data_IF_168584049222
#
_entry.id   IF_168584049222
#
_cell.length_a   1.000
_cell.length_b   1.000
_cell.length_c   1.000
_cell.angle_alpha   90.00
_cell.angle_beta   90.00
_cell.angle_gamma   90.00
#
_symmetry.space_group_name_H-M   'P 1'
#
loop_
_entity.id
_entity.type
_entity.pdbx_description
1 polymer ?
#
# COMPACT_ATOMS: atom_id res chain seq x y z
N UNK A 1 68.93 21.69 -9.49
CA UNK A 1 67.73 20.88 -10.64
C UNK A 1 66.27 20.51 -9.35
N UNK A 2 65.41 21.30 -9.69
CA UNK A 2 64.18 21.25 -8.73
C UNK A 2 63.63 20.20 -9.20
N UNK A 3 62.61 19.18 -9.19
CA UNK A 3 61.67 18.22 -9.62
C UNK A 3 60.54 18.70 -9.42
N UNK A 4 59.85 19.48 -10.29
CA UNK A 4 58.25 20.14 -9.76
C UNK A 4 57.47 18.38 -10.04
N UNK A 5 57.24 17.74 -9.37
CA UNK A 5 55.74 17.06 -9.23
C UNK A 5 54.85 17.52 -9.48
N UNK A 6 53.94 17.70 -10.67
CA UNK A 6 52.44 18.07 -10.60
C UNK A 6 51.83 17.13 -10.19
N UNK A 7 50.75 17.90 -9.42
CA UNK A 7 49.61 16.70 -8.97
C UNK A 7 48.60 16.88 -9.78
N UNK A 8 48.11 16.11 -10.27
CA UNK A 8 46.87 16.12 -11.62
C UNK A 8 45.62 15.25 -10.62
N UNK A 9 44.95 16.66 -10.28
CA UNK A 9 42.99 16.64 -9.27
C UNK A 9 42.91 15.41 -10.32
N UNK A 10 42.49 14.62 -10.37
CA UNK A 10 41.37 13.84 -10.90
C UNK A 10 40.00 14.73 -10.04
N UNK A 11 39.20 15.42 -11.27
CA UNK A 11 38.37 16.18 -10.58
C UNK A 11 36.96 15.08 -11.02
N UNK A 12 36.89 14.45 -9.73
CA UNK A 12 35.03 13.21 -10.21
C UNK A 12 34.45 13.56 -10.52
N UNK A 13 33.91 14.09 -11.97
CA UNK A 13 32.36 14.45 -12.44
C UNK A 13 31.37 14.34 -11.36
N UNK A 14 30.54 14.66 -10.85
CA UNK A 14 28.90 14.59 -10.08
C UNK A 14 28.52 13.32 -11.44
N UNK A 15 28.16 12.47 -11.21
CA UNK A 15 27.04 11.64 -11.93
C UNK A 15 25.48 12.03 -12.19
N UNK A 16 25.58 12.91 -13.20
CA UNK A 16 24.23 13.10 -13.62
C UNK A 16 22.84 12.08 -13.07
N UNK A 17 21.85 12.37 -12.28
CA UNK A 17 21.54 11.53 -11.88
C UNK A 17 20.35 11.43 -12.80
N UNK A 18 20.53 10.25 -13.35
CA UNK A 18 19.23 9.64 -14.78
C UNK A 18 17.79 9.70 -14.71
N UNK A 19 17.07 10.57 -15.15
CA UNK A 19 16.08 11.40 -14.86
C UNK A 19 14.98 9.40 -14.91
N UNK A 20 14.08 9.94 -14.02
CA UNK A 20 13.21 8.59 -13.66
C UNK A 20 12.41 8.39 -14.91
N UNK A 21 12.12 6.83 -15.06
CA UNK A 21 11.65 6.65 -16.25
C UNK A 21 10.01 5.69 -15.76
N UNK A 22 9.56 6.24 -16.42
CA UNK A 22 7.85 6.07 -16.33
C UNK A 22 7.61 4.60 -17.42
N UNK A 23 6.78 4.12 -17.12
CA UNK A 23 5.73 2.77 -18.43
C UNK A 23 4.80 4.37 -19.32
N UNK A 24 5.15 3.82 -20.32
CA UNK A 24 4.20 4.60 -21.56
C UNK A 24 2.45 3.88 -21.06
N UNK A 25 2.12 3.09 -22.47
CA UNK A 25 0.62 2.47 -22.59
C UNK A 25 0.74 0.95 -22.19
N UNK A 26 1.64 1.16 -22.48
CA UNK A 26 2.85 -0.59 -21.74
C UNK A 26 4.08 -0.50 -21.09
N UNK A 27 4.21 -1.29 -20.74
CA UNK A 27 5.75 -1.97 -19.55
C UNK A 27 6.45 -1.25 -20.79
N UNK A 28 8.01 -0.94 -20.58
CA UNK A 28 9.20 -0.85 -21.02
C UNK A 28 9.69 -1.98 -20.32
N UNK A 29 10.92 -3.31 -20.97
CA UNK A 29 10.92 -3.99 -20.85
C UNK A 29 12.67 -4.35 -20.92
N UNK A 30 13.58 -4.39 -19.60
CA UNK A 30 14.98 -4.81 -19.68
C UNK A 30 15.13 -6.14 -19.34
N UNK A 31 15.92 -6.67 -19.95
CA UNK A 31 16.66 -8.21 -19.18
C UNK A 31 17.22 -7.62 -18.00
N UNK A 32 17.21 -8.30 -16.74
CA UNK A 32 17.79 -8.81 -15.48
C UNK A 32 18.81 -7.65 -15.30
N UNK A 33 19.95 -8.25 -16.13
CA UNK A 33 21.45 -7.73 -16.46
C UNK A 33 21.43 -6.24 -16.90
N UNK A 34 20.57 -5.89 -17.63
CA UNK A 34 20.71 -4.48 -18.23
C UNK A 34 20.16 -3.56 -16.89
N UNK A 35 19.40 -4.24 -16.01
CA UNK A 35 18.74 -3.44 -14.87
C UNK A 35 19.81 -3.80 -13.58
N UNK A 36 20.53 -4.43 -13.28
CA UNK A 36 21.84 -5.13 -12.77
C UNK A 36 20.79 -5.84 -11.75
N UNK A 37 20.08 -6.67 -12.16
CA UNK A 37 19.27 -7.64 -11.43
C UNK A 37 20.44 -9.02 -11.60
N UNK A 38 19.90 -9.88 -10.33
CA UNK A 38 20.79 -11.49 -10.60
C UNK A 38 19.45 -12.51 -11.63
N UNK A 39 19.70 -12.91 -12.41
CA UNK A 39 18.87 -13.76 -12.66
C UNK A 39 18.58 -15.08 -12.02
N UNK A 40 19.01 -15.19 -11.47
CA UNK A 40 19.11 -16.79 -10.67
C UNK A 40 18.50 -16.40 -9.49
N UNK A 41 18.80 -15.59 -8.58
CA UNK A 41 17.85 -15.08 -7.56
C UNK A 41 16.94 -14.18 -8.26
N UNK A 42 16.35 -14.41 -9.11
CA UNK A 42 15.02 -13.83 -9.38
C UNK A 42 14.05 -15.03 -9.76
N UNK A 43 15.30 -16.21 -10.67
CA UNK A 43 14.24 -17.40 -10.78
C UNK A 43 14.00 -18.08 -9.18
N UNK A 44 14.61 -18.13 -8.23
CA UNK A 44 14.62 -18.52 -7.15
C UNK A 44 13.21 -17.85 -6.57
N UNK A 45 13.18 -16.09 -6.54
CA UNK A 45 12.12 -15.69 -5.95
C UNK A 45 10.73 -16.00 -6.92
N UNK A 46 11.09 -16.58 -8.03
CA UNK A 46 9.64 -16.95 -8.63
C UNK A 46 9.53 -18.29 -8.62
N UNK A 47 9.95 -18.97 -8.11
CA UNK A 47 10.22 -20.68 -7.31
C UNK A 47 9.57 -20.38 -5.79
N UNK A 48 9.81 -19.29 -4.97
CA UNK A 48 9.09 -19.24 -3.72
C UNK A 48 7.84 -18.99 -3.42
N UNK A 49 8.06 -17.43 -4.63
CA UNK A 49 6.50 -16.91 -4.66
C UNK A 49 5.37 -17.93 -5.44
N UNK A 50 6.05 -18.34 -6.42
CA UNK A 50 5.31 -19.04 -7.38
C UNK A 50 3.85 -18.19 -7.72
N UNK A 51 2.39 -18.54 -7.95
CA UNK A 51 1.47 -18.13 -8.65
C UNK A 51 1.67 -17.00 -10.20
N UNK A 52 1.08 -15.95 -9.74
CA UNK A 52 2.10 -15.32 -11.27
C UNK A 52 2.62 -13.68 -10.40
N UNK A 53 3.32 -13.20 -11.47
CA UNK A 53 4.00 -11.67 -10.74
C UNK A 53 4.88 -10.93 -11.45
N UNK A 54 5.17 -9.64 -11.14
CA UNK A 54 6.33 -8.96 -11.67
C UNK A 54 7.41 -8.68 -10.84
N UNK A 55 8.41 -8.07 -11.75
CA UNK A 55 9.67 -7.23 -10.45
C UNK A 55 10.09 -5.83 -12.10
N UNK A 56 9.71 -4.80 -11.29
CA UNK A 56 10.12 -3.57 -11.75
C UNK A 56 11.44 -3.27 -10.97
N UNK A 57 12.61 -2.53 -12.02
CA UNK A 57 13.35 -1.97 -11.58
C UNK A 57 13.80 -0.69 -12.65
N UNK A 58 14.38 -0.14 -11.68
CA UNK A 58 15.03 1.52 -12.24
C UNK A 58 13.61 1.96 -13.48
N UNK A 59 12.20 1.67 -13.49
CA UNK A 59 11.15 2.15 -13.40
C UNK A 59 11.05 1.32 -15.00
N UNK A 60 11.54 -0.01 -15.23
CA UNK A 60 11.75 -0.86 -16.63
C UNK A 60 10.75 -2.41 -15.51
N UNK A 61 10.36 -2.79 -16.25
CA UNK A 61 9.66 -3.96 -16.25
C UNK A 61 10.95 -5.21 -16.50
N UNK A 62 11.63 -5.65 -15.04
CA UNK A 62 12.60 -6.41 -15.31
C UNK A 62 12.59 -7.69 -15.66
N UNK A 63 11.57 -8.41 -14.68
CA UNK A 63 10.96 -9.74 -14.93
C UNK A 63 9.55 -10.24 -14.68
N UNK A 64 9.48 -10.90 -14.84
CA UNK A 64 7.73 -11.91 -15.57
C UNK A 64 7.42 -12.89 -15.08
N UNK A 65 6.55 -13.11 -14.22
CA UNK A 65 6.15 -15.29 -14.62
C UNK A 65 4.53 -15.64 -14.61
N UNK A 66 4.01 -16.44 -14.77
CA UNK A 66 2.91 -16.49 -14.72
C UNK A 66 1.64 -15.33 -15.90
N UNK A 67 0.89 -15.62 -15.87
CA UNK A 67 -0.18 -14.50 -16.10
C UNK A 67 -0.56 -12.85 -15.68
N UNK A 68 0.33 -12.53 -16.09
CA UNK A 68 0.71 -10.56 -15.80
C UNK A 68 -0.16 -9.71 -15.43
N UNK A 69 -1.49 -10.14 -16.82
CA UNK A 69 -2.30 -9.37 -16.84
C UNK A 69 -3.41 -9.75 -16.40
N UNK A 70 -3.57 -10.84 -15.94
CA UNK A 70 -5.13 -11.47 -15.24
C UNK A 70 -5.25 -10.58 -14.38
N UNK A 71 -6.84 -9.26 -14.64
CA UNK A 71 -7.05 -9.11 -13.33
C UNK A 71 -7.78 -10.06 -12.42
N UNK A 72 -7.77 -9.70 -11.01
CA UNK A 72 -8.23 -9.81 -10.18
C UNK A 72 -8.41 -9.76 -8.60
N UNK A 73 -8.96 -10.11 -7.93
CA UNK A 73 -9.09 -9.10 -6.13
C UNK A 73 -7.74 -9.52 -5.95
N UNK A 74 -7.51 -8.70 -5.29
CA UNK A 74 -6.02 -8.33 -4.16
C UNK A 74 -6.62 -8.48 -2.79
N UNK A 75 -7.57 -8.23 -1.84
CA UNK A 75 -8.08 -8.93 -0.79
C UNK A 75 -8.08 -7.45 -0.24
N UNK A 76 -7.06 -7.37 0.97
CA UNK A 76 -6.18 -6.56 1.93
C UNK A 76 -5.29 -5.71 0.81
N UNK A 77 -4.76 -6.40 0.15
CA UNK A 77 -3.86 -5.07 -0.54
C UNK A 77 -4.50 -4.11 -1.44
N UNK A 78 -5.62 -4.22 -1.68
CA UNK A 78 -6.58 -2.87 -1.97
C UNK A 78 -6.63 -1.69 -0.79
N UNK A 79 -6.23 -2.04 0.66
CA UNK A 79 -5.99 -0.92 1.58
C UNK A 79 -5.30 0.34 0.81
N UNK A 80 -3.91 0.54 0.65
CA UNK A 80 -3.29 1.70 0.21
C UNK A 80 -3.86 2.25 -0.83
N UNK A 81 -4.82 1.62 -2.05
CA UNK A 81 -5.78 2.50 -2.46
C UNK A 81 -6.84 3.38 -1.89
N UNK A 82 -7.32 2.51 -0.85
CA UNK A 82 -8.49 3.52 -0.11
C UNK A 82 -7.65 4.94 1.07
N UNK A 83 -6.65 4.38 1.39
CA UNK A 83 -5.75 5.68 1.74
C UNK A 83 -5.28 6.35 0.78
N UNK A 84 -4.91 5.79 -0.41
CA UNK A 84 -4.37 7.55 -1.49
C UNK A 84 -5.70 8.08 -1.95
N UNK A 85 -7.17 7.66 -1.62
CA UNK A 85 -8.43 8.48 -2.00
C UNK A 85 -9.12 9.70 -0.72
N UNK A 86 -8.28 8.59 0.63
CA UNK A 86 -8.12 10.13 1.80
C UNK A 86 -7.78 11.09 1.43
N UNK A 87 -6.36 10.58 1.06
CA UNK A 87 -5.42 11.90 1.28
C UNK A 87 -5.47 12.86 -0.16
N UNK A 88 -6.29 12.11 -1.38
CA UNK A 88 -6.23 12.82 -2.16
C UNK A 88 -7.58 13.47 -2.13
N UNK A 89 -8.44 13.44 -1.39
CA UNK A 89 -9.78 14.00 -0.89
C UNK A 89 -9.06 15.38 0.22
N UNK A 90 -8.22 15.38 0.62
CA UNK A 90 -7.39 16.33 1.64
C UNK A 90 -7.29 17.05 0.35
N UNK A 91 -6.21 16.93 -0.32
CA UNK A 91 -5.68 17.68 -1.27
C UNK A 91 -6.90 18.09 -1.67
N UNK A 92 -7.46 17.71 -2.12
CA UNK A 92 -8.51 18.47 -3.14
C UNK A 92 -10.19 19.18 -2.19
N UNK A 93 -9.28 19.30 -0.90
CA UNK A 93 -10.19 20.38 -0.43
C UNK A 93 -11.80 19.39 -0.03
N UNK A 94 -12.27 18.19 -0.67
CA UNK A 94 -13.28 17.72 0.02
C UNK A 94 -13.09 17.03 1.28
N UNK A 95 -12.22 16.98 1.79
CA UNK A 95 -12.08 16.56 3.87
C UNK A 95 -11.39 17.60 3.55
N UNK A 96 -11.57 18.62 5.14
CA UNK A 96 -10.63 19.81 5.82
C UNK A 96 -9.55 19.27 6.25
N UNK A 97 -9.26 18.33 6.53
CA UNK A 97 -8.32 17.29 7.14
C UNK A 97 -7.74 16.21 7.71
N UNK A 98 -7.16 15.04 7.77
CA UNK A 98 -7.05 13.96 8.46
C UNK A 98 -7.55 13.84 9.71
N UNK A 99 -7.60 14.84 10.62
CA UNK A 99 -8.63 14.83 12.13
C UNK A 99 -9.54 15.50 11.80
N UNK A 100 -10.13 15.70 10.82
CA UNK A 100 -11.71 15.88 10.55
C UNK A 100 -12.45 14.72 11.32
N UNK A 101 -13.40 14.91 11.94
CA UNK A 101 -14.25 13.42 12.49
C UNK A 101 -15.12 13.02 10.94
N UNK A 102 -15.20 11.95 10.89
CA UNK A 102 -16.13 11.03 9.83
C UNK A 102 -17.73 11.28 10.12
N UNK A 103 -17.82 11.45 11.44
CA UNK A 103 -19.21 11.92 11.43
C UNK A 103 -19.50 13.48 10.97
N UNK A 104 -18.89 13.60 10.34
CA UNK A 104 -19.29 15.28 9.49
C UNK A 104 -20.02 14.64 8.01
N UNK A 105 -19.54 13.38 7.56
CA UNK A 105 -20.09 12.96 6.07
C UNK A 105 -21.12 11.33 6.95
N UNK A 106 -20.86 10.93 8.11
CA UNK A 106 -21.70 9.76 8.73
C UNK A 106 -22.30 10.18 9.74
N UNK A 107 -23.43 10.96 9.87
CA UNK A 107 -23.67 11.46 10.84
C UNK A 107 -24.34 10.41 11.91
N UNK A 108 -24.40 9.24 11.51
CA UNK A 108 -24.96 7.65 12.72
C UNK A 108 -23.95 7.61 13.55
N UNK A 109 -22.57 7.91 12.85
CA UNK A 109 -21.36 7.65 14.00
C UNK A 109 -21.91 8.60 15.32
N UNK A 110 -22.61 9.99 15.37
CA UNK A 110 -22.83 10.57 16.70
C UNK A 110 -23.70 10.03 17.64
N UNK A 111 -24.48 9.22 17.23
CA UNK A 111 -25.72 8.05 18.21
C UNK A 111 -24.68 7.41 18.47
N UNK A 112 -24.11 6.48 17.97
CA UNK A 112 -23.48 5.03 18.58
C UNK A 112 -22.49 4.95 20.09
N UNK A 113 -23.09 3.82 20.67
CA UNK A 113 -22.45 3.70 21.84
C UNK A 113 -22.41 4.64 22.79
N UNK A 114 -23.85 4.91 22.77
CA UNK A 114 -24.33 5.49 24.20
C UNK A 114 -23.50 5.64 25.23
N UNK A 115 -23.68 4.37 26.23
CA UNK A 115 -22.89 3.80 27.32
C UNK A 115 -21.37 3.97 26.95
N UNK A 116 -20.59 4.03 26.29
CA UNK A 116 -19.30 4.50 26.19
C UNK A 116 -18.66 5.67 25.36
N UNK A 117 -19.96 6.96 26.16
CA UNK A 117 -19.68 8.38 25.84
C UNK A 117 -19.49 8.35 24.34
N UNK A 118 -20.86 7.52 23.56
CA UNK A 118 -20.86 8.02 21.75
C UNK A 118 -19.43 8.42 21.32
N UNK A 119 -18.13 7.34 21.64
CA UNK A 119 -17.06 7.06 21.40
C UNK A 119 -16.90 7.66 19.69
N UNK A 120 -17.93 7.33 18.83
CA UNK A 120 -17.69 6.92 17.43
C UNK A 120 -18.03 8.13 16.89
N UNK A 121 -18.35 9.13 17.63
CA UNK A 121 -18.34 10.82 16.94
C UNK A 121 -16.95 11.46 17.17
N UNK A 122 -15.92 10.96 17.20
CA UNK A 122 -14.41 11.44 17.36
C UNK A 122 -13.75 10.44 16.66
N UNK A 123 -14.13 9.52 15.87
CA UNK A 123 -13.56 8.67 14.88
C UNK A 123 -13.14 9.66 13.66
N UNK A 124 -11.48 9.95 13.46
CA UNK A 124 -11.23 10.43 12.51
C UNK A 124 -10.92 9.77 10.92
N UNK A 125 -10.44 10.34 9.74
CA UNK A 125 -9.96 10.11 9.02
C UNK A 125 -8.78 9.62 8.77
N UNK A 126 -8.02 9.91 10.18
CA UNK A 126 -6.57 9.50 10.59
C UNK A 126 -6.75 8.12 11.23
N UNK A 127 -7.71 7.95 11.87
CA UNK A 127 -7.95 6.72 12.59
C UNK A 127 -8.45 5.20 11.72
N UNK A 128 -9.06 5.93 10.29
CA UNK A 128 -9.66 4.81 9.77
C UNK A 128 -8.53 4.40 8.86
N UNK A 129 -7.67 5.47 8.18
CA UNK A 129 -6.45 5.23 7.34
C UNK A 129 -5.01 4.42 8.17
N UNK A 130 -5.32 4.31 9.40
CA UNK A 130 -4.71 3.73 10.27
C UNK A 130 -5.17 2.65 11.35
N UNK A 131 -6.30 2.03 10.87
CA UNK A 131 -6.51 0.81 11.64
C UNK A 131 -6.77 1.09 12.92
N UNK A 132 -6.98 2.17 13.22
CA UNK A 132 -7.27 2.66 15.03
C UNK A 132 -8.44 3.33 15.11
N UNK A 133 -9.57 3.26 14.13
CA UNK A 133 -10.71 3.76 14.91
C UNK A 133 -11.15 3.37 16.01
N UNK A 134 -11.12 2.11 16.35
CA UNK A 134 -12.21 1.19 17.23
C UNK A 134 -13.66 0.93 16.93
N UNK A 135 -13.78 1.34 15.45
CA UNK A 135 -14.93 0.75 15.05
C UNK A 135 -15.84 -0.61 15.06
N UNK A 136 -16.76 -0.92 16.10
CA UNK A 136 -17.48 -2.15 16.51
C UNK A 136 -16.72 -2.65 17.75
N UNK A 137 -15.84 -2.09 17.96
CA UNK A 137 -15.06 -2.74 19.88
C UNK A 137 -15.33 -1.14 20.56
N UNK A 138 -15.28 -1.59 21.75
CA UNK A 138 -14.91 -0.65 22.84
C UNK A 138 -13.91 0.32 23.18
N UNK A 139 -12.66 0.06 22.91
CA UNK A 139 -11.87 0.86 22.74
C UNK A 139 -12.14 2.35 22.33
N UNK A 140 -11.77 3.15 22.72
CA UNK A 140 -11.76 4.52 22.27
C UNK A 140 -10.79 5.01 20.81
N UNK A 141 -11.32 5.51 19.91
CA UNK A 141 -10.59 5.90 18.84
C UNK A 141 -9.40 6.36 18.81
N UNK A 142 -8.34 5.83 18.37
CA UNK A 142 -6.27 5.67 18.48
C UNK A 142 -5.96 5.22 19.54
N UNK A 143 -7.11 4.49 20.19
CA UNK A 143 -6.13 3.72 21.68
C UNK A 143 -5.96 2.20 21.28
N UNK A 144 -6.22 1.85 20.20
CA UNK A 144 -5.82 0.38 19.69
C UNK A 144 -5.59 0.25 18.79
N UNK A 145 -5.33 -0.85 17.97
CA UNK A 145 -5.22 -1.15 16.60
C UNK A 145 -6.17 -2.45 16.06
N UNK A 146 -7.30 -2.29 15.32
CA UNK A 146 -8.32 -2.91 15.43
C UNK A 146 -8.64 -3.16 13.58
N UNK A 147 -8.07 -3.83 13.73
CA UNK A 147 -7.19 -4.66 11.83
C UNK A 147 -8.74 -4.91 11.45
N UNK A 148 -9.87 -4.67 10.64
CA UNK A 148 -11.35 -5.45 10.37
C UNK A 148 -11.81 -4.98 9.27
N UNK A 149 -12.71 -5.64 8.42
CA UNK A 149 -13.46 -5.30 7.58
C UNK A 149 -14.74 -4.67 7.73
N UNK A 150 -15.02 -4.31 8.89
CA UNK A 150 -15.96 -3.57 9.06
C UNK A 150 -16.05 -2.24 9.37
N UNK A 151 -14.78 -2.15 9.70
CA UNK A 151 -14.14 -0.64 9.53
C UNK A 151 -13.56 0.00 8.59
N UNK A 152 -13.40 -1.18 7.32
CA UNK A 152 -13.06 -0.78 5.93
C UNK A 152 -14.76 -0.72 5.01
N UNK A 153 -15.70 -1.25 5.79
CA UNK A 153 -16.97 -1.05 4.91
C UNK A 153 -17.51 0.47 4.85
N UNK A 154 -17.51 0.78 6.16
CA UNK A 154 -17.71 2.30 7.26
C UNK A 154 -16.41 3.40 6.18
N UNK A 155 -15.58 2.92 5.63
CA UNK A 155 -14.71 3.82 5.25
C UNK A 155 -15.27 3.95 3.69
N UNK A 156 -15.16 2.90 3.02
CA UNK A 156 -15.58 2.73 1.38
C UNK A 156 -16.99 3.26 1.50
N UNK A 157 -18.11 3.03 2.27
CA UNK A 157 -19.49 3.37 1.67
C UNK A 157 -19.15 5.16 2.13
N UNK A 158 -18.22 5.99 3.19
CA UNK A 158 -18.22 7.00 3.60
C UNK A 158 -17.60 7.75 2.25
N UNK A 159 -16.20 7.23 2.27
CA UNK A 159 -15.61 7.99 1.12
C UNK A 159 -16.06 7.64 -0.24
N UNK A 160 -16.34 7.01 -1.00
CA UNK A 160 -17.15 7.06 -2.25
C UNK A 160 -18.05 7.32 -2.24
N UNK A 161 -19.06 6.94 -1.26
CA UNK A 161 -20.49 7.57 -1.39
C UNK A 161 -20.89 8.79 -1.33
N UNK A 162 -20.30 9.14 -0.04
CA UNK A 162 -20.60 10.94 0.99
C UNK A 162 -19.50 11.70 -0.24
N UNK A 163 -18.77 11.44 0.02
CA UNK A 163 -16.96 12.42 0.25
C UNK A 163 -17.09 12.87 -1.36
N UNK A 164 -16.66 11.36 -2.34
CA UNK A 164 -16.44 11.58 -3.34
C UNK A 164 -18.38 11.39 -4.52
N UNK A 165 -19.34 11.28 -3.40
CA UNK A 165 -20.65 11.70 -3.98
C UNK A 165 -20.38 10.44 -5.62
N UNK A 166 -20.00 9.73 -5.45
CA UNK A 166 -20.36 8.00 -6.72
C UNK A 166 -21.57 7.69 -6.13
N UNK A 167 -21.49 6.06 -6.71
CA UNK A 167 -22.47 5.14 -6.38
C UNK A 167 -21.58 4.06 -6.63
N UNK A 168 -22.23 2.60 -6.34
CA UNK A 168 -21.63 1.62 -6.34
C UNK A 168 -21.58 0.96 -7.98
N UNK A 169 -22.44 1.81 -8.36
CA UNK A 169 -22.50 1.73 -10.40
C UNK A 169 -21.18 2.53 -10.81
N UNK A 170 -20.93 3.38 -10.62
CA UNK A 170 -20.18 4.49 -11.54
C UNK A 170 -18.79 5.04 -10.60
N UNK A 171 -18.46 4.29 -9.36
CA UNK A 171 -17.19 4.40 -8.68
C UNK A 171 -15.87 4.55 -9.47
N UNK A 172 -15.75 3.70 -10.81
CA UNK A 172 -14.98 3.12 -11.09
C UNK A 172 -14.37 4.44 -12.29
N UNK A 173 -15.85 4.71 -12.98
CA UNK A 173 -15.84 5.98 -13.69
C UNK A 173 -15.88 7.17 -13.30
N UNK A 174 -16.24 7.68 -12.52
CA UNK A 174 -16.34 8.49 -11.18
C UNK A 174 -15.20 9.35 -10.80
N UNK A 175 -14.33 8.45 -10.00
CA UNK A 175 -13.45 8.37 -9.40
C UNK A 175 -12.10 7.49 -9.52
N UNK A 176 -12.14 6.04 -10.03
CA UNK A 176 -10.89 5.30 -9.95
C UNK A 176 -10.17 5.65 -11.09
N UNK A 177 -11.13 5.73 -12.66
CA UNK A 177 -10.35 6.01 -13.49
C UNK A 177 -9.54 7.32 -13.73
N UNK A 178 -10.36 8.51 -13.58
CA UNK A 178 -9.96 9.89 -13.76
C UNK A 178 -9.29 10.20 -12.90
N UNK A 179 -9.23 9.71 -11.93
CA UNK A 179 -8.41 9.85 -10.54
C UNK A 179 -6.74 9.31 -9.86
N UNK A 180 -6.95 8.43 -11.02
CA UNK A 180 -5.93 7.95 -10.83
C UNK A 180 -5.28 6.57 -11.76
N UNK A 181 -6.22 5.84 -12.28
CA UNK A 181 -5.84 4.73 -13.47
C UNK A 181 -5.74 5.05 -14.36
N UNK A 182 -6.42 5.87 -14.78
CA UNK A 182 -6.40 6.33 -16.19
C UNK A 182 -5.20 7.54 -16.32
N UNK A 183 -4.90 8.15 -15.27
CA UNK A 183 -3.78 8.96 -14.96
C UNK A 183 -1.97 7.55 -15.11
N UNK A 184 -2.47 6.71 -14.60
CA UNK A 184 -1.12 5.87 -14.41
C UNK A 184 -0.96 5.48 -15.73
N UNK A 185 -2.10 5.25 -16.84
CA UNK A 185 -2.51 4.37 -17.92
C UNK A 185 -2.21 2.87 -18.11
N UNK A 186 -3.54 2.38 -16.67
CA UNK A 186 -3.40 1.06 -16.36
C UNK A 186 -3.87 0.22 -17.93
N UNK A 187 -3.00 -0.74 -17.88
CA UNK A 187 -3.67 -1.72 -18.98
C UNK A 187 -4.53 -2.73 -18.92
N UNK A 188 -4.70 -3.46 -17.84
CA UNK A 188 -6.41 -4.13 -17.62
C UNK A 188 -7.13 -3.71 -16.82
N UNK A 189 -7.57 -2.39 -16.96
CA UNK A 189 -8.83 -2.00 -16.44
C UNK A 189 -8.83 -2.37 -15.30
N UNK A 190 -8.18 -1.62 -13.96
CA UNK A 190 -8.57 -2.08 -12.52
C UNK A 190 -9.73 -1.63 -12.25
N UNK A 191 -10.70 -2.11 -11.05
CA UNK A 191 -11.94 -2.03 -10.32
C UNK A 191 -12.25 -1.85 -9.08
N UNK A 192 -12.66 -0.72 -9.12
CA UNK A 192 -13.56 -1.00 -7.37
C UNK A 192 -14.28 -1.84 -6.68
N UNK A 193 -15.30 -2.14 -7.80
CA UNK A 193 -16.23 -2.99 -8.18
C UNK A 193 -15.75 -4.57 -7.86
N UNK A 194 -14.81 -5.07 -7.61
CA UNK A 194 -14.26 -5.87 -7.52
C UNK A 194 -15.13 -6.81 -6.16
N UNK A 195 -15.39 -8.09 -6.43
CA UNK A 195 -16.34 -8.81 -5.23
C UNK A 195 -15.83 -8.29 -4.00
N UNK A 196 -16.87 -7.77 -2.81
CA UNK A 196 -17.69 -8.30 -1.47
C UNK A 196 -18.32 -9.05 -1.16
N UNK A 197 -18.50 -9.08 0.04
CA UNK A 197 -19.62 -9.54 0.53
C UNK A 197 -21.19 -9.30 0.25
N UNK A 198 -21.87 -10.81 -0.33
CA UNK A 198 -23.21 -10.60 -0.76
C UNK A 198 -23.01 -9.68 -2.42
N UNK A 199 -22.24 -9.78 -2.84
CA UNK A 199 -21.99 -9.15 -4.41
C UNK A 199 -21.85 -7.40 -3.75
N UNK A 200 -21.45 -7.25 -2.52
CA UNK A 200 -21.64 -5.61 -2.69
C UNK A 200 -19.87 -5.36 -3.09
N UNK A 201 -19.55 -3.98 -3.96
CA UNK A 201 -18.48 -3.62 -4.14
C UNK A 201 -18.06 -3.11 -3.11
N UNK A 202 -16.60 -3.26 -3.14
CA UNK A 202 -15.67 -2.95 -2.02
C UNK A 202 -13.91 -3.28 -2.07
N UNK A 203 -14.05 -3.93 -2.82
CA UNK A 203 -12.33 -4.60 -2.94
C UNK A 203 -11.61 -4.10 -4.19
N UNK A 204 -10.49 -4.58 -4.25
CA UNK A 204 -9.71 -3.48 -6.18
C UNK A 204 -9.13 -4.93 -6.67
N UNK A 205 -10.14 -5.51 -8.01
CA UNK A 205 -9.74 -5.81 -8.91
C UNK A 205 -8.53 -5.09 -10.00
N UNK A 206 -7.40 -5.99 -9.87
CA UNK A 206 -5.94 -5.28 -10.85
C UNK A 206 -5.01 -6.73 -10.64
N UNK A 207 -4.63 -6.50 -12.08
CA UNK A 207 -3.19 -7.30 -12.77
C UNK A 207 -2.37 -6.74 -11.55
N UNK A 208 -1.08 -7.98 -11.39
CA UNK A 208 0.12 -7.30 -11.23
C UNK A 208 0.98 -6.63 -11.48
N UNK A 209 0.92 -6.34 -12.64
CA UNK A 209 1.74 -5.36 -13.57
C UNK A 209 0.75 -3.81 -13.29
N UNK A 210 -0.04 -3.16 -13.36
CA UNK A 210 -1.15 -2.54 -12.99
C UNK A 210 -1.00 -2.26 -11.59
N UNK A 211 -0.73 -2.95 -10.34
CA UNK A 211 -0.56 -2.83 -9.32
C UNK A 211 0.83 -2.37 -9.17
N UNK A 212 2.07 -2.70 -10.11
CA UNK A 212 3.17 -2.39 -9.74
C UNK A 212 3.06 -0.79 -10.28
N UNK A 213 2.12 -0.28 -10.90
CA UNK A 213 2.20 1.36 -11.55
C UNK A 213 1.78 2.13 -10.18
N UNK A 214 1.10 1.42 -9.52
CA UNK A 214 0.31 2.10 -7.98
C UNK A 214 1.89 2.15 -7.53
N UNK A 215 2.52 0.98 -7.13
CA UNK A 215 4.14 1.31 -6.26
C UNK A 215 4.62 1.86 -6.88
N UNK A 216 4.98 2.24 -8.24
CA UNK A 216 5.73 3.07 -8.75
C UNK A 216 5.27 4.82 -8.93
N UNK A 217 3.95 4.90 -8.79
CA UNK A 217 3.48 6.22 -8.33
C UNK A 217 4.34 6.67 -6.97
N UNK A 218 3.86 5.65 -5.71
CA UNK A 218 4.65 6.19 -4.73
C UNK A 218 6.33 6.44 -4.43
N UNK A 219 6.66 5.07 -5.02
CA UNK A 219 8.13 4.82 -5.37
C UNK A 219 9.07 6.14 -5.49
N UNK A 220 8.06 7.12 -6.81
CA UNK A 220 8.39 8.20 -7.29
C UNK A 220 7.52 9.47 -6.38
N UNK A 221 7.34 9.44 -5.13
CA UNK A 221 6.42 10.19 -4.34
C UNK A 221 5.62 11.10 -4.78
N UNK A 222 4.59 9.77 -5.50
CA UNK A 222 3.41 10.88 -6.10
C UNK A 222 3.40 11.33 -7.17
N UNK A 223 4.40 11.43 -7.90
CA UNK A 223 5.05 12.13 -9.21
C UNK A 223 4.65 11.07 -10.36
N UNK A 224 3.81 11.50 -11.56
CA UNK A 224 4.10 10.76 -12.61
C UNK A 224 3.98 11.21 -13.73
N UNK A 225 5.67 11.07 -14.39
CA UNK A 225 5.59 11.41 -15.44
C UNK A 225 5.63 13.24 -15.66
N UNK A 226 6.30 13.54 -14.66
CA UNK A 226 6.01 15.16 -14.21
C UNK A 226 4.56 16.09 -13.86
N UNK A 227 3.73 14.97 -13.77
CA UNK A 227 2.56 15.18 -12.91
C UNK A 227 2.42 14.77 -11.47
N UNK A 228 2.36 15.42 -10.37
CA UNK A 228 2.14 15.29 -9.38
C UNK A 228 0.25 14.88 -8.91
N UNK A 229 0.23 13.83 -8.63
CA UNK A 229 -1.17 13.12 -8.64
C UNK A 229 -1.36 13.37 -7.22
N UNK A 230 -0.28 13.16 -5.99
CA UNK A 230 -0.82 12.95 -4.67
C UNK A 230 0.53 13.82 -4.42
N UNK A 231 0.41 14.84 -3.65
CA UNK A 231 1.64 15.73 -3.04
C UNK A 231 2.68 15.13 -2.85
N UNK A 232 3.53 15.69 -2.29
CA UNK A 232 4.71 14.79 -2.26
C UNK A 232 4.78 14.70 -0.76
N UNK A 233 4.80 15.51 -0.07
CA UNK A 233 4.59 15.52 1.81
C UNK A 233 3.51 14.54 1.99
N UNK A 234 2.30 14.56 1.23
CA UNK A 234 1.15 13.38 1.51
C UNK A 234 1.82 12.02 1.32
N UNK A 235 2.36 11.75 -0.10
CA UNK A 235 2.43 10.63 -0.61
C UNK A 235 3.77 9.87 0.59
N UNK A 236 4.91 10.73 1.31
CA UNK A 236 5.94 10.20 2.15
C UNK A 236 5.36 10.00 3.63
N UNK A 237 4.28 10.91 3.87
CA UNK A 237 4.20 10.75 5.11
C UNK A 237 3.05 9.42 4.93
N UNK A 238 2.25 9.01 3.96
CA UNK A 238 1.61 7.88 4.00
C UNK A 238 2.25 6.70 4.00
N UNK A 239 3.60 6.60 3.88
CA UNK A 239 4.81 5.35 3.92
C UNK A 239 5.92 5.08 4.42
N UNK A 240 6.02 6.48 5.43
CA UNK A 240 7.19 6.66 6.45
C UNK A 240 6.69 7.22 7.59
N UNK A 241 5.11 6.77 8.30
CA UNK A 241 4.70 7.88 9.55
C UNK A 241 3.99 5.91 10.30
N UNK A 242 4.97 5.56 10.57
CA UNK A 242 4.20 4.10 11.22
C UNK A 242 3.38 4.61 12.78
N UNK A 243 2.32 3.64 12.54
CA UNK A 243 1.86 3.75 13.98
C UNK A 243 3.34 3.72 14.58
N UNK A 244 3.35 3.95 16.36
CA UNK A 244 3.80 4.01 17.43
C UNK A 244 4.19 2.68 18.06
N UNK A 245 4.84 1.42 18.08
CA UNK A 245 4.69 0.30 18.34
C UNK A 245 4.22 0.36 20.10
N UNK A 246 4.34 1.31 20.18
CA UNK A 246 3.46 0.86 21.96
C UNK A 246 1.97 0.98 22.15
N UNK A 247 1.24 1.52 20.81
CA UNK A 247 -0.29 1.02 20.76
C UNK A 247 -0.34 -0.31 20.92
N UNK A 248 -1.66 -1.11 21.69
CA UNK A 248 -1.92 -2.28 21.55
C UNK A 248 -2.95 -2.70 20.87
N UNK A 249 -2.60 -4.23 20.35
CA UNK A 249 -3.88 -4.94 19.96
C UNK A 249 -5.11 -4.49 20.86
N UNK A 250 -6.13 -4.25 19.83
CA UNK A 250 -7.72 -3.97 20.43
C UNK A 250 -7.88 -5.74 20.81
N UNK A 251 -8.76 -5.54 22.35
CA UNK A 251 -9.03 -6.55 23.31
C UNK A 251 -9.85 -7.40 22.21
N UNK A 252 -10.78 -7.11 21.24
CA UNK A 252 -11.91 -7.09 20.48
C UNK A 252 -13.36 -7.29 21.10
N UNK A 253 -13.66 -6.48 21.98
CA UNK A 253 -14.48 -6.26 22.97
C UNK A 253 -15.85 -5.62 22.22
N UNK A 254 -16.59 -6.11 21.65
CA UNK A 254 -17.75 -5.41 20.66
C UNK A 254 -18.65 -4.92 21.43
N UNK A 255 -18.94 -3.76 20.41
CA UNK A 255 -19.53 -2.36 20.29
C UNK A 255 -20.72 -2.22 19.41
N UNK A 256 -21.50 -1.45 19.53
CA UNK A 256 -22.47 -0.83 18.53
C UNK A 256 -21.63 -0.84 17.36
N UNK A 257 -22.41 -1.06 15.93
CA UNK A 257 -21.99 -0.32 15.27
C UNK A 257 -23.06 0.28 13.96
N UNK A 258 -23.10 0.78 13.02
CA UNK A 258 -24.24 1.68 12.07
C UNK A 258 -25.08 0.02 11.58
N UNK A 259 -26.21 0.52 11.98
CA UNK A 259 -27.40 -0.81 11.54
C UNK A 259 -27.09 -0.93 10.01
N UNK A 260 -27.24 -1.88 9.65
CA UNK A 260 -27.29 -2.83 8.16
C UNK A 260 -26.38 -2.62 7.67
N UNK A 261 -25.26 -2.10 8.23
CA UNK A 261 -24.05 -1.87 7.55
C UNK A 261 -23.29 -3.32 7.15
N UNK A 262 -23.28 -3.59 5.96
CA UNK A 262 -22.63 -4.80 5.19
C UNK A 262 -20.84 -4.52 5.58
N UNK A 263 -20.13 -5.90 5.90
CA UNK A 263 -18.69 -5.59 5.62
C UNK A 263 -17.83 -5.97 4.28
N UNK A 264 -16.99 -6.22 4.33
CA UNK A 264 -16.17 -6.14 2.60
C UNK A 264 -15.89 -7.80 2.72
N UNK A 265 -15.63 -8.39 3.84
CA UNK A 265 -14.90 -9.85 3.72
C UNK A 265 -15.89 -10.14 4.69
N UNK A 266 -15.03 -10.21 6.64
CA UNK A 266 -15.78 -11.10 7.20
C UNK A 266 -17.06 -10.63 7.42
N UNK A 267 -18.09 -11.63 8.21
CA UNK A 267 -19.43 -11.24 9.25
C UNK A 267 -19.19 -11.28 10.86
N UNK A 268 -18.33 -11.53 11.29
CA UNK A 268 -17.94 -12.16 12.21
C UNK A 268 -17.44 -10.56 13.32
N UNK A 269 -17.96 -9.97 14.09
CA UNK A 269 -17.61 -9.16 15.06
C UNK A 269 -17.00 -9.52 16.26
N UNK A 270 -15.87 -9.05 16.88
CA UNK A 270 -14.80 -8.04 16.45
C UNK A 270 -14.06 -9.16 15.29
N UNK A 271 -13.42 -9.03 14.34
CA UNK A 271 -13.02 -9.19 13.30
C UNK A 271 -11.40 -8.75 13.66
N UNK A 272 -10.82 -9.09 14.29
CA UNK A 272 -9.19 -8.35 14.39
C UNK A 272 -8.11 -9.30 13.91
N UNK A 273 -7.87 -9.55 12.84
CA UNK A 273 -7.34 -10.83 11.91
C UNK A 273 -5.88 -10.47 12.55
N UNK A 274 -4.85 -9.22 12.94
CA UNK A 274 -3.84 -9.34 12.99
C UNK A 274 -3.23 -8.12 13.90
N UNK A 275 -2.21 -7.74 14.35
CA UNK A 275 -1.47 -6.59 15.18
C UNK A 275 -0.75 -6.07 14.53
N UNK A 276 -0.31 -4.72 14.21
CA UNK A 276 0.66 -3.83 13.66
C UNK A 276 2.25 -4.04 13.90
N UNK A 277 2.42 -4.19 14.56
CA UNK A 277 3.77 -4.86 15.07
C UNK A 277 4.93 -3.96 14.80
N UNK A 278 4.42 -2.32 15.30
CA UNK A 278 5.22 -1.08 14.37
C UNK A 278 5.27 -0.82 13.25
N UNK A 279 4.61 -1.59 12.25
CA UNK A 279 4.49 -1.96 10.75
C UNK A 279 3.41 -0.90 10.26
N UNK A 280 2.66 -0.23 10.44
CA UNK A 280 1.85 0.27 9.74
C UNK A 280 1.22 1.46 9.56
N UNK A 281 1.24 2.01 8.71
CA UNK A 281 1.21 3.72 7.89
C UNK A 281 0.33 3.96 6.96
N UNK A 282 -0.83 4.38 7.55
CA UNK A 282 -1.98 5.02 6.18
C UNK A 282 -2.46 3.81 5.16
N UNK A 283 -2.82 2.49 5.67
CA UNK A 283 -3.07 1.03 5.44
C UNK A 283 -1.76 0.17 4.84
N UNK A 284 -0.85 1.18 4.89
CA UNK A 284 0.52 0.21 4.36
C UNK A 284 1.51 -0.36 5.16
N UNK A 285 1.77 -1.56 4.92
CA UNK A 285 3.07 -2.16 5.77
C UNK A 285 4.43 -1.60 5.23
N UNK A 286 5.18 -1.37 6.55
CA UNK A 286 6.49 -0.48 6.37
C UNK A 286 7.48 -1.84 7.18
N UNK A 287 8.84 -1.30 6.89
CA UNK A 287 9.41 -2.90 7.48
C UNK A 287 10.01 -1.54 8.69
N UNK A 288 9.02 -1.35 9.72
CA UNK A 288 9.26 -0.86 11.12
C UNK A 288 9.85 -1.73 11.96
N UNK A 289 9.72 -1.40 13.59
CA UNK A 289 10.38 -2.17 13.82
C UNK A 289 9.50 -2.45 15.21
N UNK A 290 9.11 -3.67 15.90
CA UNK A 290 8.07 -3.85 16.79
C UNK A 290 8.48 -3.67 18.12
N UNK A 291 7.90 -3.82 19.31
CA UNK A 291 7.72 -3.91 20.82
C UNK A 291 9.54 -4.61 21.24
N UNK A 292 9.70 -5.75 21.01
CA UNK A 292 10.90 -6.25 21.33
C UNK A 292 12.12 -5.56 20.35
N UNK A 293 11.93 -4.59 19.33
CA UNK A 293 12.83 -4.32 18.69
C UNK A 293 13.44 -5.08 17.27
N UNK A 294 13.00 -6.04 17.12
CA UNK A 294 12.95 -6.77 15.30
C UNK A 294 12.60 -6.17 14.26
N UNK A 295 12.94 -5.97 13.46
CA UNK A 295 12.13 -5.41 11.95
C UNK A 295 11.19 -6.37 11.62
N UNK A 296 10.34 -5.83 11.18
CA UNK A 296 9.05 -6.69 10.01
C UNK A 296 9.68 -7.44 9.11
N UNK A 297 10.53 -7.05 8.42
CA UNK A 297 11.51 -7.92 7.23
C UNK A 297 12.84 -7.74 7.53
N UNK A 298 13.58 -8.46 8.40
CA UNK A 298 15.16 -8.24 9.06
C UNK A 298 16.15 -7.94 7.97
N UNK A 299 15.96 -8.88 6.97
CA UNK A 299 16.95 -8.84 5.51
C UNK A 299 16.65 -7.63 4.64
N UNK A 300 15.87 -7.05 4.70
CA UNK A 300 15.10 -5.97 3.87
C UNK A 300 15.34 -4.52 4.14
N UNK A 301 15.55 -3.56 3.13
CA UNK A 301 16.19 -1.94 3.39
C UNK A 301 14.89 -1.63 4.35
N UNK A 302 15.50 -0.86 5.51
CA UNK A 302 14.64 0.03 6.29
C UNK A 302 13.49 0.73 5.74
N UNK A 303 13.46 0.93 4.54
CA UNK A 303 12.21 2.18 3.90
C UNK A 303 11.68 1.29 2.74
N UNK A 304 11.22 -0.10 2.83
CA UNK A 304 10.78 -1.08 2.38
C UNK A 304 9.02 -0.71 3.39
N UNK A 305 8.17 -1.29 2.19
CA UNK A 305 6.66 -0.92 2.41
C UNK A 305 6.05 -1.77 0.90
N UNK A 306 4.82 -2.04 1.82
CA UNK A 306 3.95 -3.02 0.75
C UNK A 306 2.56 -3.09 1.30
N UNK A 307 1.79 -3.15 0.16
CA UNK A 307 0.65 -4.10 0.51
C UNK A 307 0.10 -5.56 0.22
N UNK A 308 -0.65 -6.08 1.45
CA UNK A 308 -0.67 -7.64 1.42
C UNK A 308 -1.87 -7.84 1.90
N UNK A 309 -2.46 -8.93 0.71
CA UNK A 309 -3.63 -9.30 0.77
C UNK A 309 -3.94 -11.18 1.17
N UNK A 310 -5.06 -11.49 2.18
CA UNK A 310 -4.98 -12.75 2.72
C UNK A 310 -3.80 -13.39 3.85
N UNK A 311 -2.74 -12.59 4.17
CA UNK A 311 -1.69 -12.39 5.11
C UNK A 311 -0.67 -13.22 3.74
N UNK A 312 -0.38 -12.87 3.03
CA UNK A 312 0.81 -12.55 1.54
C UNK A 312 0.24 -13.34 0.68
N UNK A 313 -0.48 -14.06 0.10
CA UNK A 313 -0.87 -14.66 -1.28
C UNK A 313 -0.56 -13.58 -2.67
N UNK A 314 -1.56 -11.84 -2.37
CA UNK A 314 -1.28 -11.00 -2.99
C UNK A 314 -0.74 -10.02 -2.45
N UNK A 315 0.19 -9.74 -3.16
CA UNK A 315 0.98 -8.08 -2.57
C UNK A 315 1.85 -7.12 -3.71
N UNK A 316 1.81 -6.44 -3.66
CA UNK A 316 2.85 -5.15 -3.84
C UNK A 316 3.66 -4.83 -3.37
N UNK A 317 4.91 -4.65 -3.13
CA UNK A 317 5.63 -4.37 -2.26
C UNK A 317 7.37 -3.46 -3.50
N UNK A 318 7.13 -2.38 -2.66
CA UNK A 318 8.07 -1.35 -2.75
C UNK A 318 9.51 -0.97 -1.90
N UNK A 319 10.37 -1.19 -2.90
CA UNK A 319 12.21 -0.90 -1.95
C UNK A 319 12.21 0.18 -2.55
N UNK A 320 12.66 1.42 -2.05
CA UNK A 320 12.83 2.57 -2.67
C UNK A 320 13.88 2.85 -2.74
N UNK A 321 15.73 2.76 -1.81
CA UNK A 321 16.85 2.68 -1.80
C UNK A 321 17.46 1.75 -2.61
N UNK A 322 16.20 0.61 -3.30
CA UNK A 322 17.06 -0.60 -4.27
C UNK A 322 16.41 0.17 -5.53
N UNK A 323 15.47 1.05 -5.60
CA UNK A 323 14.30 1.54 -6.91
C UNK A 323 13.81 -0.04 -7.39
N UNK A 324 13.45 -0.33 -6.70
CA UNK A 324 12.45 -1.95 -7.13
C UNK A 324 11.20 -2.01 -6.39
N UNK A 325 10.40 -2.70 -7.09
CA UNK A 325 8.80 -3.09 -6.87
C UNK A 325 8.95 -4.83 -7.12
N UNK A 326 7.99 -5.23 -6.67
CA UNK A 326 7.42 -6.76 -6.85
C UNK A 326 6.42 -6.43 -6.67
N UNK A 327 5.57 -7.27 -7.48
CA UNK A 327 3.98 -7.56 -7.48
C UNK A 327 3.46 -8.84 -7.50
N UNK A 328 2.57 -9.47 -7.12
CA UNK A 328 2.36 -10.78 -7.23
C UNK A 328 1.04 -11.68 -6.93
N UNK A 329 0.24 -12.29 -7.24
CA UNK A 329 -1.19 -12.66 -7.10
C UNK A 329 -1.19 -13.92 -6.85
N UNK A 330 -1.95 -14.90 -6.63
CA UNK A 330 -2.03 -16.30 -6.20
C UNK A 330 -0.84 -17.26 -5.56
N UNK A 331 0.01 -16.33 -5.43
CA UNK A 331 1.16 -17.05 -4.65
C UNK A 331 1.04 -17.93 -3.42
N UNK A 332 2.15 -18.89 -3.29
CA UNK A 332 2.38 -19.33 -2.55
C UNK A 332 2.52 -18.92 -0.61
N UNK A 333 3.00 -17.54 -0.96
CA UNK A 333 3.47 -16.87 0.51
C UNK A 333 2.48 -17.00 1.27
N UNK A 334 2.09 -17.60 2.39
CA UNK A 334 0.93 -17.62 3.45
C UNK A 334 1.51 -16.95 5.03
N UNK A 335 3.26 -16.62 5.10
CA UNK A 335 3.22 -16.51 6.34
C UNK A 335 4.34 -14.88 6.29
N UNK A 336 4.58 -14.44 7.76
CA UNK A 336 6.05 -13.24 7.72
C UNK A 336 6.89 -13.48 7.45
N UNK A 337 7.44 -15.05 7.60
CA UNK A 337 8.82 -15.69 7.17
C UNK A 337 8.77 -16.01 5.69
N UNK A 338 7.63 -16.38 5.09
CA UNK A 338 7.59 -16.95 3.94
C UNK A 338 7.54 -15.38 2.52
N UNK A 339 6.93 -13.87 3.51
CA UNK A 339 6.99 -12.99 2.87
C UNK A 339 8.01 -12.42 3.19
N UNK A 340 9.18 -12.27 3.95
CA UNK A 340 10.61 -12.23 3.93
C UNK A 340 11.25 -12.63 3.59
N UNK A 341 11.34 -13.88 2.92
CA UNK A 341 12.21 -14.75 2.37
C UNK A 341 11.90 -14.10 1.10
N UNK A 342 10.70 -14.27 0.30
CA UNK A 342 10.37 -13.64 -0.96
C UNK A 342 11.14 -11.91 -1.03
N UNK A 343 11.38 -11.30 -0.27
CA UNK A 343 12.10 -9.62 -0.15
C UNK A 343 13.14 -10.11 0.12
N UNK A 344 13.63 -11.00 0.72
CA UNK A 344 14.96 -11.27 1.12
C UNK A 344 15.53 -11.40 -0.51
N UNK A 345 15.38 -12.57 -1.01
CA UNK A 345 15.42 -13.24 -2.39
C UNK A 345 15.81 -11.75 -3.59
N UNK A 346 14.34 -11.24 -3.39
CA UNK A 346 14.39 -9.58 -3.96
C UNK A 346 15.72 -8.80 -3.95
N UNK A 347 16.27 -8.68 -2.92
CA UNK A 347 17.01 -7.71 -2.28
C UNK A 347 18.18 -8.34 -2.34
N UNK A 348 18.29 -9.57 -2.37
CA UNK A 348 19.80 -10.17 -3.01
C UNK A 348 20.00 -10.08 -4.67
N UNK A 349 18.72 -10.12 -5.11
CA UNK A 349 18.72 -9.55 -6.70
C UNK A 349 19.13 -8.38 -7.02
N UNK A 350 19.04 -7.60 -6.39
CA UNK A 350 19.56 -6.15 -6.58
C UNK A 350 20.86 -6.22 -6.25
N UNK A 351 21.41 -6.94 -5.76
CA UNK A 351 22.81 -5.85 -5.15
C UNK A 351 23.71 -6.94 -6.36
N UNK A 352 24.58 -5.62 -6.62
CA UNK A 352 25.74 -6.30 -7.46
C UNK A 352 26.85 -7.43 -7.09
N UNK A 353 27.39 -8.63 -7.52
CA UNK A 353 28.08 -9.07 -7.21
C UNK A 353 29.38 -8.77 -6.51
N UNK A 354 29.74 -7.64 -7.16
CA UNK A 354 30.88 -6.60 -6.72
C UNK A 354 30.78 -5.93 -5.35
N UNK A 355 29.98 -6.12 -4.68
CA UNK A 355 29.70 -5.58 -3.23
C UNK A 355 29.93 -6.81 -2.25
N UNK A 356 30.28 -8.20 -2.66
CA UNK A 356 30.34 -9.59 -1.50
C UNK A 356 31.61 -9.93 -1.46
#
# INVERSE_FOLDING_TARGET
MCLVVGCVMLVARPAVAQAPVYPGATWETRTPEQVQMDPAKLSALREHVGGRGCVVRQGYMAYTWGDQGLRADVASAAKPWYGHFILRAVEEGRIGSLDEPVARFEPRLKALNAPLGFKDRAVTWRHLANQVACYGVKENPGTAFDYNDWMMALLWDTLFLKVYCATYDNVDETVLHPLLTGILQCEDDPTLMAFGVEDRPGRVGVSVRDFARFGLLYLRTGNWRGRQVLGEQLARMAVCSPLPNSIPRTTGEAAEMVPGQRTLGSREVPDNQCDHLGSYSFMWWTNGVDRDGERHWPDVPADAYGAFGHGGPRAMVVIPSLDAIVSWNDANVKSREAESEALRLLTQACRNRAQE
#
